data_IF_720358735302
#
_entry.id   IF_720358735302
#
_cell.length_a   1.000
_cell.length_b   1.000
_cell.length_c   1.000
_cell.angle_alpha   90.00
_cell.angle_beta   90.00
_cell.angle_gamma   90.00
#
_symmetry.space_group_name_H-M   'P 1'
#
loop_
_entity.id
_entity.type
_entity.pdbx_description
1 polymer ?
#
# COMPACT_ATOMS: atom_id res chain seq x y z
N UNK A 1 -3.67 -59.54 -42.01
CA UNK A 1 -4.22 -59.29 -40.44
C UNK A 1 -3.22 -58.93 -39.71
N UNK A 2 -3.06 -57.99 -39.20
CA UNK A 2 -2.23 -57.63 -38.04
C UNK A 2 -1.80 -58.59 -36.66
N UNK A 3 -0.84 -58.98 -36.65
CA UNK A 3 -0.39 -59.78 -35.28
C UNK A 3 -0.76 -59.11 -34.35
N UNK A 4 -1.10 -59.92 -33.04
CA UNK A 4 -1.84 -59.36 -31.64
C UNK A 4 -0.59 -59.04 -31.31
N UNK A 5 0.18 -57.84 -30.78
CA UNK A 5 1.18 -57.48 -30.21
C UNK A 5 0.90 -56.98 -28.82
N UNK A 6 1.72 -57.25 -27.36
CA UNK A 6 1.34 -56.71 -26.24
C UNK A 6 1.60 -55.35 -25.93
N UNK A 7 0.79 -55.49 -24.86
CA UNK A 7 0.60 -53.72 -24.77
C UNK A 7 2.12 -52.93 -24.45
N UNK A 8 2.79 -54.02 -23.98
CA UNK A 8 4.44 -53.18 -23.61
C UNK A 8 5.15 -53.56 -25.33
N UNK A 9 4.79 -54.08 -25.89
CA UNK A 9 6.15 -54.31 -27.59
C UNK A 9 5.06 -52.71 -28.26
N UNK A 10 3.72 -52.28 -28.04
CA UNK A 10 3.01 -50.88 -28.42
C UNK A 10 3.49 -49.81 -27.83
N UNK A 11 3.93 -50.05 -26.62
CA UNK A 11 4.23 -48.95 -25.48
C UNK A 11 5.78 -48.50 -26.25
N UNK A 12 6.43 -49.70 -26.53
CA UNK A 12 7.99 -49.63 -26.88
C UNK A 12 7.66 -49.10 -28.57
N UNK A 13 7.23 -49.59 -28.97
CA UNK A 13 7.14 -48.88 -30.49
C UNK A 13 6.58 -47.10 -30.26
N UNK A 14 5.84 -47.05 -29.91
CA UNK A 14 5.55 -45.22 -29.71
C UNK A 14 7.32 -44.52 -28.67
N UNK A 15 7.20 -45.26 -28.32
CA UNK A 15 8.59 -44.87 -27.24
C UNK A 15 9.47 -44.42 -28.92
N UNK A 16 9.92 -45.60 -29.51
CA UNK A 16 11.00 -45.74 -30.36
C UNK A 16 10.76 -44.83 -31.47
N UNK A 17 9.27 -44.47 -31.97
CA UNK A 17 8.70 -43.36 -32.94
C UNK A 17 8.92 -42.34 -32.55
N UNK A 18 8.55 -41.76 -30.98
CA UNK A 18 8.86 -40.43 -30.41
C UNK A 18 10.26 -40.06 -30.49
N UNK A 19 11.64 -41.14 -30.20
CA UNK A 19 12.61 -41.10 -30.12
C UNK A 19 13.27 -40.56 -31.37
N UNK A 20 12.76 -41.52 -32.16
CA UNK A 20 13.12 -40.90 -33.71
C UNK A 20 12.65 -40.26 -34.67
N UNK A 21 11.81 -39.50 -33.97
CA UNK A 21 11.11 -38.49 -35.11
C UNK A 21 11.44 -36.86 -34.12
N UNK A 22 11.47 -37.34 -33.35
CA UNK A 22 11.82 -36.18 -31.93
C UNK A 22 13.42 -36.57 -31.21
N UNK A 23 14.57 -36.42 -31.65
CA UNK A 23 15.96 -36.55 -31.30
C UNK A 23 16.65 -35.48 -30.38
N UNK A 24 15.71 -34.03 -31.00
CA UNK A 24 16.70 -32.99 -30.58
C UNK A 24 15.21 -32.09 -29.16
N UNK A 25 16.87 -31.34 -29.24
CA UNK A 25 16.06 -30.57 -27.82
C UNK A 25 14.67 -29.52 -28.08
N UNK A 26 14.19 -29.30 -27.25
CA UNK A 26 13.42 -28.00 -28.15
C UNK A 26 13.11 -27.16 -26.65
N UNK A 27 12.86 -25.72 -27.04
CA UNK A 27 12.75 -25.06 -26.33
C UNK A 27 11.05 -24.95 -26.30
N UNK A 28 10.85 -24.86 -25.01
CA UNK A 28 8.92 -24.87 -24.77
C UNK A 28 8.70 -23.94 -23.46
N UNK A 29 7.97 -23.10 -23.71
CA UNK A 29 7.73 -22.42 -22.80
C UNK A 29 6.08 -22.69 -22.33
N UNK A 30 6.21 -22.77 -20.24
CA UNK A 30 5.55 -23.37 -19.88
C UNK A 30 5.23 -22.87 -18.31
N UNK A 31 3.67 -22.85 -17.90
CA UNK A 31 3.74 -22.53 -16.43
C UNK A 31 3.58 -23.69 -15.98
N UNK A 32 5.11 -23.64 -14.71
CA UNK A 32 4.80 -24.61 -13.39
C UNK A 32 3.69 -25.00 -12.61
N UNK A 33 3.03 -25.74 -12.68
CA UNK A 33 1.59 -26.03 -12.02
C UNK A 33 2.02 -27.24 -10.74
N UNK A 34 3.11 -27.47 -10.49
CA UNK A 34 3.27 -28.31 -9.41
C UNK A 34 4.83 -28.67 -9.73
N UNK A 35 5.76 -28.47 -8.59
CA UNK A 35 7.13 -28.84 -8.30
C UNK A 35 7.37 -29.88 -6.68
N UNK A 36 8.05 -30.69 -7.11
CA UNK A 36 8.48 -31.25 -6.05
C UNK A 36 9.63 -32.13 -6.17
N UNK A 37 10.77 -31.62 -5.36
CA UNK A 37 11.77 -32.39 -5.22
C UNK A 37 11.90 -33.61 -4.48
N UNK A 38 12.03 -34.59 -5.34
CA UNK A 38 11.93 -35.79 -4.34
C UNK A 38 13.42 -36.49 -3.39
N UNK A 39 13.66 -37.10 -2.63
CA UNK A 39 14.32 -37.95 -1.97
C UNK A 39 15.28 -38.55 -2.92
N UNK A 40 15.31 -39.14 -4.37
CA UNK A 40 15.97 -39.79 -4.79
C UNK A 40 17.29 -38.77 -5.91
N UNK A 41 16.69 -37.10 -5.50
CA UNK A 41 17.49 -36.12 -5.99
C UNK A 41 16.74 -35.36 -7.33
N UNK A 42 15.82 -36.15 -8.02
CA UNK A 42 15.52 -35.69 -9.43
C UNK A 42 13.47 -34.93 -8.63
N UNK A 43 14.14 -33.45 -9.86
CA UNK A 43 12.56 -32.62 -9.53
C UNK A 43 11.39 -33.29 -10.33
N UNK A 44 10.39 -33.47 -10.08
CA UNK A 44 9.15 -33.95 -10.54
C UNK A 44 8.68 -32.46 -10.78
N UNK A 45 7.93 -32.00 -12.28
CA UNK A 45 7.34 -31.27 -12.10
C UNK A 45 5.92 -31.16 -13.18
N UNK A 46 4.77 -30.80 -13.07
CA UNK A 46 4.04 -30.39 -13.87
C UNK A 46 3.43 -28.96 -14.87
N UNK A 47 3.80 -29.43 -15.98
CA UNK A 47 3.73 -28.18 -16.75
C UNK A 47 2.01 -28.02 -17.53
N UNK A 48 1.41 -26.66 -17.43
CA UNK A 48 0.47 -26.60 -18.48
C UNK A 48 0.21 -25.01 -18.92
N UNK A 49 -0.46 -25.08 -20.02
CA UNK A 49 -0.02 -23.61 -20.52
C UNK A 49 -2.10 -22.92 -20.83
N UNK A 50 -1.98 -22.00 -19.93
CA UNK A 50 -3.22 -21.74 -20.03
C UNK A 50 -3.72 -20.70 -21.60
N UNK A 51 -4.82 -21.18 -21.71
CA UNK A 51 -5.80 -20.85 -22.71
C UNK A 51 -6.50 -19.48 -23.00
N UNK A 52 -7.23 -19.15 -23.73
CA UNK A 52 -7.93 -17.96 -23.87
C UNK A 52 -9.59 -19.26 -23.60
N UNK A 53 -9.29 -20.32 -24.25
CA UNK A 53 -10.47 -21.07 -24.36
C UNK A 53 -11.20 -21.68 -23.14
N UNK A 54 -12.19 -22.08 -22.89
CA UNK A 54 -13.26 -23.22 -21.95
C UNK A 54 -12.27 -24.30 -20.65
N UNK A 55 -11.40 -24.38 -21.22
CA UNK A 55 -11.01 -25.49 -20.17
C UNK A 55 -9.89 -25.42 -19.35
N UNK A 56 -9.67 -23.99 -19.13
CA UNK A 56 -8.57 -23.70 -18.44
C UNK A 56 -6.81 -23.82 -18.85
N UNK A 57 -7.21 -25.14 -18.96
CA UNK A 57 -5.36 -25.64 -19.78
C UNK A 57 -5.82 -25.98 -21.16
N UNK A 58 -5.27 -25.57 -21.96
CA UNK A 58 -4.48 -25.95 -23.14
C UNK A 58 -3.83 -26.83 -23.72
N UNK A 59 -2.84 -27.03 -22.73
CA UNK A 59 -1.42 -28.01 -22.62
C UNK A 59 -1.72 -28.90 -21.51
N UNK A 60 -1.23 -29.65 -20.96
CA UNK A 60 -0.61 -30.54 -19.97
C UNK A 60 0.59 -30.88 -20.01
N UNK A 61 1.53 -31.13 -19.34
CA UNK A 61 3.19 -32.24 -19.27
C UNK A 61 3.38 -32.47 -18.21
N UNK A 62 3.83 -33.76 -18.18
CA UNK A 62 4.92 -34.02 -16.61
C UNK A 62 6.25 -33.64 -17.21
N UNK A 63 7.06 -32.96 -16.60
CA UNK A 63 8.69 -33.07 -16.58
C UNK A 63 9.40 -33.20 -15.41
N UNK A 64 10.88 -33.61 -16.13
CA UNK A 64 11.80 -34.20 -15.16
C UNK A 64 12.95 -33.57 -15.14
N UNK A 65 13.58 -32.93 -14.20
CA UNK A 65 15.03 -32.50 -14.08
C UNK A 65 15.58 -33.94 -13.09
N UNK A 66 16.23 -34.18 -13.85
CA UNK A 66 17.42 -35.48 -13.28
C UNK A 66 18.47 -34.72 -12.28
N UNK A 67 18.83 -35.67 -11.61
CA UNK A 67 19.13 -35.09 -10.40
C UNK A 67 20.68 -34.90 -10.40
N UNK A 68 21.14 -35.40 -11.28
CA UNK A 68 22.72 -35.58 -12.35
C UNK A 68 22.52 -33.51 -12.73
N UNK A 69 21.72 -32.97 -13.12
CA UNK A 69 21.61 -31.73 -13.57
C UNK A 69 21.00 -30.73 -12.53
N UNK A 70 19.98 -31.19 -12.01
CA UNK A 70 19.09 -30.32 -11.25
C UNK A 70 20.10 -29.41 -10.45
N UNK A 71 20.19 -29.81 -9.23
CA UNK A 71 21.69 -29.02 -8.55
C UNK A 71 22.04 -27.95 -9.24
N UNK A 72 22.99 -28.02 -10.88
CA UNK A 72 23.11 -26.41 -11.17
C UNK A 72 21.63 -25.95 -11.52
N UNK A 73 21.16 -26.36 -12.49
CA UNK A 73 19.90 -25.70 -12.94
C UNK A 73 18.91 -25.10 -11.74
N UNK A 74 19.08 -25.69 -10.71
CA UNK A 74 17.83 -24.51 -9.71
C UNK A 74 18.94 -23.65 -8.91
N UNK A 75 20.29 -23.92 -8.88
CA UNK A 75 21.28 -23.02 -8.73
C UNK A 75 21.60 -21.80 -9.35
N UNK A 76 21.61 -21.46 -10.92
CA UNK A 76 21.62 -20.61 -11.92
C UNK A 76 20.76 -19.88 -11.70
N UNK A 77 19.54 -20.62 -11.87
CA UNK A 77 18.38 -20.12 -11.89
C UNK A 77 18.00 -18.78 -10.77
N UNK A 78 18.38 -19.59 -9.19
CA UNK A 78 18.25 -18.76 -8.11
C UNK A 78 19.65 -17.86 -8.48
N UNK A 79 20.28 -17.92 -8.52
CA UNK A 79 21.29 -16.81 -9.10
C UNK A 79 21.10 -15.69 -9.48
N UNK A 80 20.79 -16.14 -10.71
CA UNK A 80 20.14 -14.94 -11.80
C UNK A 80 18.69 -14.38 -11.35
N UNK A 81 18.12 -14.99 -11.03
CA UNK A 81 16.64 -15.05 -10.84
C UNK A 81 15.85 -14.29 -8.90
N UNK A 82 17.14 -14.37 -8.34
CA UNK A 82 17.02 -14.19 -6.91
C UNK A 82 16.30 -15.17 -6.08
N UNK A 83 15.83 -15.74 -6.61
CA UNK A 83 14.41 -16.93 -6.19
C UNK A 83 15.02 -17.88 -7.05
N UNK A 84 13.94 -19.18 -5.88
CA UNK A 84 13.93 -20.46 -6.09
C UNK A 84 13.11 -21.40 -7.76
N UNK A 85 12.83 -21.71 -8.35
CA UNK A 85 12.32 -22.29 -8.82
C UNK A 85 11.17 -22.51 -7.94
N UNK A 86 9.34 -21.83 -8.59
CA UNK A 86 8.51 -22.41 -7.86
C UNK A 86 7.35 -22.31 -8.87
N UNK A 87 5.93 -22.58 -8.15
CA UNK A 87 4.77 -22.93 -8.82
C UNK A 87 4.35 -21.69 -9.09
N UNK A 88 3.33 -21.43 -10.44
CA UNK A 88 3.19 -20.83 -10.96
C UNK A 88 4.00 -19.26 -11.81
N UNK A 89 5.32 -20.03 -11.96
CA UNK A 89 6.15 -18.93 -12.77
C UNK A 89 5.95 -19.70 -13.85
N UNK A 90 6.15 -18.95 -14.77
CA UNK A 90 6.59 -19.19 -16.38
C UNK A 90 8.34 -19.44 -16.93
N UNK A 91 8.35 -20.28 -17.35
CA UNK A 91 9.71 -20.30 -17.55
C UNK A 91 9.95 -21.11 -19.22
N UNK A 92 10.87 -20.30 -19.83
CA UNK A 92 11.14 -21.29 -20.49
C UNK A 92 12.89 -22.54 -20.59
N UNK A 93 12.16 -23.41 -21.25
CA UNK A 93 12.81 -24.80 -20.52
C UNK A 93 13.48 -25.52 -21.82
N UNK A 94 14.47 -25.69 -22.16
CA UNK A 94 14.99 -26.49 -22.61
C UNK A 94 15.25 -28.35 -22.53
N UNK A 95 14.06 -28.92 -22.86
CA UNK A 95 13.23 -29.79 -22.95
C UNK A 95 13.59 -31.20 -24.06
N UNK A 96 13.66 -32.43 -23.81
CA UNK A 96 13.65 -33.60 -24.83
C UNK A 96 12.52 -34.35 -24.40
N UNK A 97 11.97 -34.78 -25.69
CA UNK A 97 10.56 -35.47 -25.37
C UNK A 97 10.78 -36.69 -25.11
N UNK A 98 10.62 -37.62 -24.31
CA UNK A 98 10.61 -39.15 -23.56
C UNK A 98 9.34 -39.13 -23.23
N UNK A 99 9.31 -40.81 -23.88
CA UNK A 99 8.17 -41.46 -23.71
C UNK A 99 8.38 -42.38 -22.62
N UNK A 100 7.75 -43.10 -21.90
CA UNK A 100 8.15 -44.47 -20.82
C UNK A 100 6.82 -45.52 -20.85
N UNK A 101 7.07 -46.47 -21.01
CA UNK A 101 5.78 -47.50 -21.29
C UNK A 101 4.75 -47.40 -19.96
N UNK A 102 5.58 -47.08 -18.89
CA UNK A 102 4.89 -47.08 -17.26
C UNK A 102 4.22 -45.66 -17.50
N UNK A 103 4.86 -44.46 -17.06
CA UNK A 103 4.53 -43.25 -16.97
C UNK A 103 4.41 -42.72 -18.00
N UNK A 104 4.29 -42.83 -19.72
CA UNK A 104 3.57 -42.26 -20.44
C UNK A 104 4.84 -40.95 -21.08
N UNK A 105 4.33 -39.95 -21.75
CA UNK A 105 5.00 -39.13 -22.15
C UNK A 105 5.46 -37.77 -21.23
N UNK A 106 6.49 -37.56 -20.93
CA UNK A 106 7.13 -36.79 -20.24
C UNK A 106 8.33 -35.93 -20.69
N UNK A 107 8.61 -35.01 -20.42
CA UNK A 107 9.61 -33.81 -20.86
C UNK A 107 10.84 -34.20 -20.18
N UNK A 108 12.23 -34.39 -20.45
CA UNK A 108 13.07 -34.38 -19.99
C UNK A 108 13.82 -33.40 -19.76
N UNK A 109 14.02 -31.87 -18.55
CA UNK A 109 14.35 -30.31 -18.98
C UNK A 109 16.09 -30.63 -19.00
N UNK A 110 16.64 -29.89 -19.79
CA UNK A 110 17.86 -29.78 -19.76
C UNK A 110 18.58 -28.67 -19.14
N UNK A 111 17.68 -27.37 -19.33
CA UNK A 111 18.12 -25.88 -18.85
C UNK A 111 16.71 -25.27 -18.97
N UNK A 112 16.92 -24.27 -18.30
CA UNK A 112 16.06 -23.71 -17.89
C UNK A 112 16.46 -22.11 -17.92
N UNK A 113 15.40 -20.98 -18.83
CA UNK A 113 16.21 -19.64 -19.22
C UNK A 113 16.02 -18.87 -18.15
N UNK A 114 16.47 -17.79 -17.14
CA UNK A 114 15.85 -16.89 -16.11
C UNK A 114 15.83 -16.09 -16.57
N UNK A 115 16.78 -15.42 -17.88
CA UNK A 115 15.94 -14.07 -18.50
C UNK A 115 14.50 -14.10 -19.24
N UNK A 116 14.39 -15.28 -19.55
CA UNK A 116 12.68 -15.37 -20.00
C UNK A 116 12.08 -15.27 -19.13
N UNK A 117 12.17 -15.72 -17.82
CA UNK A 117 11.44 -15.51 -16.63
C UNK A 117 10.94 -14.32 -15.99
N UNK A 118 12.21 -13.73 -16.32
CA UNK A 118 12.59 -11.90 -15.38
C UNK A 118 11.76 -11.12 -16.42
N UNK A 119 11.92 -11.59 -18.06
CA UNK A 119 11.44 -10.66 -18.65
C UNK A 119 9.61 -11.13 -19.07
N UNK A 120 8.93 -11.85 -18.36
CA UNK A 120 7.61 -12.11 -18.55
C UNK A 120 6.83 -11.51 -16.74
N UNK A 121 7.81 -11.44 -15.80
CA UNK A 121 7.67 -10.94 -14.70
C UNK A 121 7.71 -9.36 -14.91
N UNK A 122 8.56 -8.54 -15.59
CA UNK A 122 8.55 -7.34 -16.02
C UNK A 122 7.30 -7.25 -16.59
N UNK A 123 6.92 -7.92 -17.43
CA UNK A 123 5.66 -7.85 -18.92
C UNK A 123 4.62 -7.52 -18.02
N UNK A 124 4.41 -8.48 -17.15
CA UNK A 124 2.93 -8.83 -16.01
C UNK A 124 3.18 -7.70 -15.50
N UNK A 125 4.45 -6.92 -14.78
CA UNK A 125 3.82 -5.85 -13.64
C UNK A 125 3.55 -4.81 -14.52
N UNK A 126 4.19 -4.42 -16.36
CA UNK A 126 4.02 -3.06 -16.86
C UNK A 126 2.54 -3.58 -17.20
N UNK A 127 1.90 -4.89 -17.67
CA UNK A 127 0.26 -4.95 -18.19
C UNK A 127 -0.44 -4.45 -16.61
N UNK A 128 -0.08 -4.93 -15.36
CA UNK A 128 -0.85 -4.67 -13.86
C UNK A 128 -0.78 -3.04 -13.82
N UNK A 129 0.57 -2.42 -14.26
CA UNK A 129 0.50 -1.17 -14.17
C UNK A 129 -0.61 -0.31 -14.95
N UNK A 130 -0.61 -0.82 -16.14
CA UNK A 130 -1.21 0.16 -17.21
C UNK A 130 -2.68 -0.42 -17.24
N UNK A 131 -3.07 -1.32 -16.33
CA UNK A 131 -4.71 -1.76 -15.95
C UNK A 131 -5.03 -0.88 -14.60
N UNK A 132 -4.21 -0.54 -13.80
CA UNK A 132 -4.12 0.56 -12.70
C UNK A 132 -4.20 1.82 -13.16
N UNK A 133 -3.43 2.11 -14.28
CA UNK A 133 -3.31 3.44 -15.08
C UNK A 133 -5.01 3.66 -15.50
N UNK A 134 -5.31 3.11 -16.54
CA UNK A 134 -6.77 2.87 -17.00
C UNK A 134 -7.90 2.48 -15.75
N UNK A 135 -7.66 2.28 -14.99
CA UNK A 135 -8.58 2.41 -14.07
C UNK A 135 -8.84 3.58 -12.83
N UNK A 136 -7.83 4.32 -13.25
CA UNK A 136 -7.31 5.55 -12.71
C UNK A 136 -7.32 5.86 -10.90
N UNK A 137 -6.49 4.47 -10.50
CA UNK A 137 -6.60 4.41 -9.27
C UNK A 137 -5.05 4.50 -8.54
N UNK A 138 -3.96 4.60 -9.90
CA UNK A 138 -2.63 4.89 -9.05
C UNK A 138 -2.62 6.03 -8.10
N UNK A 139 -3.34 7.10 -8.19
CA UNK A 139 -3.58 8.22 -7.41
C UNK A 139 -3.75 8.23 -6.54
N UNK A 140 -4.98 7.48 -6.17
CA UNK A 140 -6.33 8.10 -4.91
C UNK A 140 -5.67 8.11 -4.03
N UNK A 141 -4.57 6.97 -3.22
CA UNK A 141 -4.06 6.72 -2.00
C UNK A 141 -3.21 8.11 -1.78
N UNK A 142 -2.32 8.77 -2.95
CA UNK A 142 -1.11 9.96 -2.56
C UNK A 142 -2.25 11.16 -2.18
N UNK A 143 -3.50 11.17 -3.03
CA UNK A 143 -3.91 12.14 -3.06
C UNK A 143 -4.55 12.49 -1.07
N UNK A 144 -4.50 11.56 -0.62
CA UNK A 144 -5.13 11.41 0.77
C UNK A 144 -4.53 12.47 1.28
N UNK A 145 -5.15 13.02 2.47
CA UNK A 145 -4.13 14.24 3.65
C UNK A 145 -3.51 13.27 4.54
N UNK A 146 -2.27 13.52 4.74
CA UNK A 146 -1.92 12.74 6.23
C UNK A 146 -2.07 13.91 7.56
N UNK A 147 -2.42 13.08 8.30
CA UNK A 147 -3.24 13.54 9.58
C UNK A 147 -2.01 14.22 10.21
N UNK A 148 -1.77 15.30 10.86
CA UNK A 148 -0.97 15.82 11.56
C UNK A 148 -1.33 16.37 13.40
N UNK A 149 -0.56 15.51 14.09
CA UNK A 149 0.09 14.55 14.23
C UNK A 149 -0.31 13.50 13.56
N UNK A 150 0.83 12.15 13.21
CA UNK A 150 0.18 10.98 13.30
C UNK A 150 0.38 10.48 14.89
N UNK A 151 -0.74 9.37 14.93
CA UNK A 151 -0.28 9.03 16.41
C UNK A 151 -0.53 7.82 16.31
N UNK A 152 -1.70 7.40 15.70
CA UNK A 152 -2.26 5.97 15.43
C UNK A 152 -2.05 5.13 14.22
N UNK A 153 -1.00 4.18 14.53
CA UNK A 153 -0.54 3.41 13.40
C UNK A 153 -1.46 1.80 13.24
N UNK A 154 -1.77 1.72 12.53
CA UNK A 154 -1.79 0.34 12.22
C UNK A 154 -0.53 -0.29 11.28
N UNK A 155 -0.51 -1.41 11.88
CA UNK A 155 0.72 -2.29 11.06
C UNK A 155 0.12 -3.23 10.64
N UNK A 156 0.57 -3.45 9.30
CA UNK A 156 0.60 -4.59 8.32
C UNK A 156 1.91 -5.57 8.60
N UNK A 157 2.31 -6.60 8.66
CA UNK A 157 3.66 -7.33 9.14
C UNK A 157 3.11 -8.25 9.50
N UNK A 158 4.60 -9.54 9.48
CA UNK A 158 4.44 -10.58 9.93
C UNK A 158 5.23 -10.42 11.62
N UNK A 159 4.66 -10.80 12.61
CA UNK A 159 4.69 -10.48 13.92
C UNK A 159 6.80 -11.24 14.38
N UNK A 160 7.10 -11.84 13.99
CA UNK A 160 8.66 -12.53 14.11
C UNK A 160 9.37 -11.83 12.62
N UNK A 161 9.15 -10.84 12.06
CA UNK A 161 9.79 -9.82 11.03
C UNK A 161 11.00 -9.01 12.12
N UNK A 162 11.96 -9.06 11.71
CA UNK A 162 12.93 -8.12 12.40
C UNK A 162 12.79 -6.99 12.06
N UNK A 163 12.64 -6.49 10.83
CA UNK A 163 11.99 -4.84 10.38
C UNK A 163 10.89 -4.70 11.42
N UNK A 164 9.75 -5.47 11.89
CA UNK A 164 8.89 -5.02 12.88
C UNK A 164 9.50 -4.79 13.82
N UNK A 165 10.05 -5.87 14.56
CA UNK A 165 10.71 -5.29 15.67
C UNK A 165 11.75 -3.97 15.78
N UNK A 166 12.88 -3.55 14.53
CA UNK A 166 13.50 -2.54 14.88
C UNK A 166 12.67 -1.13 14.77
N UNK A 167 10.90 -1.41 14.01
CA UNK A 167 10.01 -0.41 13.84
C UNK A 167 9.79 0.20 14.92
N UNK A 168 9.43 -0.68 15.43
CA UNK A 168 8.66 -0.32 16.75
C UNK A 168 9.89 0.06 17.97
N UNK A 169 10.41 -0.51 17.57
CA UNK A 169 12.05 0.16 18.56
C UNK A 169 11.92 1.38 18.58
N UNK A 170 12.43 1.93 17.31
CA UNK A 170 12.48 3.14 16.78
C UNK A 170 11.71 3.57 17.34
N UNK A 171 10.11 3.58 17.40
CA UNK A 171 9.24 4.56 17.63
C UNK A 171 9.06 4.76 19.22
N UNK A 172 9.86 3.72 19.82
CA UNK A 172 9.94 3.33 21.35
C UNK A 172 11.08 4.71 21.96
N UNK A 173 11.77 4.48 21.13
CA UNK A 173 13.22 5.20 21.51
C UNK A 173 13.05 6.69 21.36
N UNK A 174 11.99 7.03 20.36
CA UNK A 174 11.96 8.79 20.18
C UNK A 174 11.03 9.27 21.71
N UNK A 175 10.30 8.45 22.14
CA UNK A 175 9.70 9.41 23.56
C UNK A 175 8.40 9.66 23.40
N UNK A 176 7.79 9.63 21.88
CA UNK A 176 6.56 10.21 21.50
C UNK A 176 5.88 9.48 21.56
N UNK A 177 4.41 9.69 21.85
CA UNK A 177 3.14 9.01 22.19
C UNK A 177 2.76 8.27 21.15
N UNK A 178 3.05 7.24 20.30
CA UNK A 178 2.83 6.37 19.10
C UNK A 178 2.28 4.92 19.79
N UNK A 179 0.92 4.94 19.34
CA UNK A 179 0.04 4.03 19.46
C UNK A 179 0.05 3.05 18.28
N UNK A 180 0.46 1.86 18.35
CA UNK A 180 1.19 0.91 17.11
C UNK A 180 -0.07 -0.35 17.63
N UNK A 181 -0.65 -0.86 16.23
CA UNK A 181 -1.55 -2.28 16.45
C UNK A 181 -0.72 -2.96 15.28
N UNK A 182 -0.31 -4.24 15.45
CA UNK A 182 0.10 -5.37 14.22
C UNK A 182 -1.10 -5.88 13.82
N UNK A 183 -1.32 -6.29 12.67
CA UNK A 183 -2.28 -7.04 12.30
C UNK A 183 -1.55 -7.58 11.51
N UNK A 184 -1.55 -9.09 11.90
CA UNK A 184 -0.29 -10.15 11.34
C UNK A 184 -1.32 -10.30 9.70
N UNK A 185 0.21 -10.31 8.81
CA UNK A 185 0.04 -10.88 7.69
C UNK A 185 1.50 -11.48 7.36
N UNK A 186 1.12 -12.83 6.68
CA UNK A 186 2.78 -13.22 5.69
C UNK A 186 2.99 -12.51 4.86
N UNK A 187 4.17 -11.97 4.94
CA UNK A 187 4.96 -11.31 4.01
C UNK A 187 5.37 -11.73 2.50
N UNK A 188 5.67 -13.10 2.65
CA UNK A 188 6.22 -13.73 1.65
C UNK A 188 5.30 -14.83 0.80
N UNK A 189 5.40 -15.40 -0.05
CA UNK A 189 4.72 -16.19 -0.59
C UNK A 189 3.62 -16.08 -1.41
N UNK A 190 2.87 -16.90 -1.73
CA UNK A 190 2.34 -17.15 -2.71
C UNK A 190 0.46 -16.36 -1.36
N UNK A 191 0.66 -16.20 -0.55
CA UNK A 191 -0.07 -15.73 0.53
C UNK A 191 -0.51 -14.60 0.80
N UNK A 192 0.95 -13.74 0.63
CA UNK A 192 0.88 -12.42 0.80
C UNK A 192 -0.57 -11.42 0.46
N UNK A 193 -0.96 -11.73 -0.68
CA UNK A 193 -1.65 -11.00 -1.41
C UNK A 193 -3.30 -10.90 -0.86
N UNK A 194 -3.56 -12.61 -0.25
CA UNK A 194 -5.31 -12.25 0.40
C UNK A 194 -4.83 -12.42 2.00
N UNK A 195 -3.44 -12.30 2.62
CA UNK A 195 -3.43 -11.71 3.59
C UNK A 195 -3.73 -10.43 3.87
N UNK A 196 -2.66 -9.92 2.96
CA UNK A 196 -2.49 -8.20 3.90
C UNK A 196 -3.87 -7.77 2.86
N UNK A 197 -4.65 -8.14 1.98
CA UNK A 197 -5.80 -7.58 1.90
C UNK A 197 -6.81 -8.14 3.07
N UNK A 198 -7.10 -9.34 3.65
CA UNK A 198 -7.40 -9.54 4.89
C UNK A 198 -7.28 -8.67 6.26
N UNK A 199 -6.01 -7.80 6.46
CA UNK A 199 -5.38 -7.29 7.17
C UNK A 199 -6.29 -5.79 6.79
N UNK A 200 -6.31 -5.33 5.53
CA UNK A 200 -6.29 -4.32 5.90
C UNK A 200 -8.04 -4.26 5.12
N UNK A 201 -8.75 -5.03 5.12
CA UNK A 201 -10.36 -5.37 6.02
C UNK A 201 -10.36 -4.92 7.13
N UNK A 202 -9.94 -5.78 8.25
CA UNK A 202 -10.22 -6.00 9.23
C UNK A 202 -9.80 -4.79 9.91
N UNK A 203 -8.33 -3.67 9.18
CA UNK A 203 -8.16 -2.62 9.54
C UNK A 203 -9.38 -1.52 8.73
N UNK A 204 -10.28 -1.80 8.48
CA UNK A 204 -11.39 -1.00 7.74
C UNK A 204 -12.52 -1.18 8.48
N UNK A 205 -12.57 -2.07 9.45
CA UNK A 205 -13.82 -2.44 10.18
C UNK A 205 -13.41 -1.63 11.39
N UNK A 206 -12.01 -1.26 12.06
CA UNK A 206 -11.92 -0.41 13.34
C UNK A 206 -11.35 1.14 12.61
N UNK A 207 -11.48 1.42 11.33
CA UNK A 207 -10.95 2.82 10.54
C UNK A 207 -11.20 3.92 11.10
N UNK A 208 -11.75 3.84 11.98
CA UNK A 208 -11.74 5.48 13.03
C UNK A 208 -10.58 5.06 14.37
N UNK A 209 -9.97 4.26 14.50
CA UNK A 209 -9.03 4.16 15.57
C UNK A 209 -7.73 4.50 14.64
N UNK A 210 -7.44 4.19 13.22
CA UNK A 210 -6.18 4.73 13.03
C UNK A 210 -5.59 5.78 12.24
N UNK A 211 -5.02 6.70 12.07
CA UNK A 211 -4.03 7.75 11.36
C UNK A 211 -3.44 7.60 10.25
N UNK A 212 -3.03 6.13 10.24
CA UNK A 212 -2.19 5.46 8.89
C UNK A 212 -2.17 3.90 9.14
N UNK A 213 -2.04 3.86 7.98
CA UNK A 213 -1.79 2.17 8.00
C UNK A 213 -0.08 2.04 6.90
N UNK A 214 0.47 1.36 7.59
CA UNK A 214 2.36 1.42 7.56
C UNK A 214 2.58 -0.60 6.96
N UNK A 215 2.70 -0.66 6.08
CA UNK A 215 2.83 -2.12 5.74
C UNK A 215 4.40 -2.55 5.05
N UNK A 216 4.86 -3.03 6.26
CA UNK A 216 6.61 -3.01 6.11
C UNK A 216 6.68 -4.51 6.25
N UNK A 217 7.80 -5.04 5.86
CA UNK A 217 8.66 -6.41 4.94
C UNK A 217 9.32 -6.32 6.26
N UNK A 218 10.13 -7.39 6.84
CA UNK A 218 11.60 -7.77 7.38
C UNK A 218 12.42 -7.66 6.67
N UNK A 219 13.63 -8.47 6.63
CA UNK A 219 15.08 -8.71 5.58
C UNK A 219 14.51 -9.76 5.06
N UNK A 220 14.69 -10.11 3.59
CA UNK A 220 14.16 -11.93 3.02
C UNK A 220 14.82 -11.54 2.02
N UNK A 221 15.09 -12.74 1.19
CA UNK A 221 15.64 -12.52 -0.45
C UNK A 221 14.72 -11.27 -1.61
N UNK A 222 15.10 -10.76 -2.05
CA UNK A 222 14.12 -10.12 -3.18
C UNK A 222 13.30 -10.98 -3.93
N UNK A 223 13.75 -11.90 -3.92
CA UNK A 223 12.38 -13.32 -4.55
C UNK A 223 11.09 -12.94 -3.82
N UNK A 224 10.86 -12.53 -2.72
CA UNK A 224 9.53 -12.47 -1.91
C UNK A 224 8.74 -11.18 -2.25
N UNK A 225 8.95 -10.79 -3.09
CA UNK A 225 8.35 -9.07 -3.63
C UNK A 225 7.34 -9.83 -4.59
N UNK A 226 7.14 -10.49 -4.90
CA UNK A 226 6.63 -11.17 -6.28
C UNK A 226 4.96 -10.94 -5.95
N UNK A 227 4.27 -11.22 -5.06
CA UNK A 227 3.04 -11.06 -4.26
C UNK A 227 2.78 -9.73 -3.77
N UNK A 228 3.47 -8.80 -3.85
CA UNK A 228 3.09 -7.37 -3.55
C UNK A 228 3.20 -6.55 -4.92
N UNK A 229 3.31 -7.69 -6.26
CA UNK A 229 3.02 -6.60 -7.78
C UNK A 229 1.59 -7.70 -8.09
N UNK A 230 0.65 -8.37 -7.12
CA UNK A 230 -0.77 -8.45 -7.62
C UNK A 230 -1.90 -7.20 -8.02
N UNK A 231 -2.74 -6.87 -9.18
CA UNK A 231 -3.41 -6.05 -9.02
C UNK A 231 -4.85 -5.98 -7.84
N UNK A 232 -5.43 -7.32 -7.57
CA UNK A 232 -5.81 -6.61 -6.53
C UNK A 232 -5.49 -6.16 -5.53
N UNK A 233 -4.25 -6.47 -5.12
CA UNK A 233 -3.84 -5.54 -3.90
C UNK A 233 -3.49 -4.67 -3.92
N UNK A 234 -2.99 -4.04 -5.24
CA UNK A 234 -2.60 -2.73 -4.90
C UNK A 234 -4.10 -1.78 -5.55
N UNK A 235 -4.84 -2.39 -6.07
CA UNK A 235 -6.43 -1.29 -6.47
C UNK A 235 -6.89 -1.47 -4.76
N UNK A 236 -6.63 -2.76 -3.90
CA UNK A 236 -7.00 -2.32 -2.59
C UNK A 236 -6.36 -1.15 -1.72
N UNK A 237 -5.47 -1.22 -1.98
CA UNK A 237 -4.45 -0.49 -1.34
C UNK A 237 -4.39 0.89 -1.78
N UNK A 238 -4.49 1.16 -3.38
CA UNK A 238 -4.94 2.49 -3.87
C UNK A 238 -5.85 3.39 -3.39
N UNK A 239 -7.29 2.57 -3.28
CA UNK A 239 -8.65 2.46 -3.01
C UNK A 239 -9.11 2.88 -1.43
N UNK A 240 -7.77 2.26 -0.64
CA UNK A 240 -8.10 2.46 1.07
C UNK A 240 -8.44 3.75 1.20
N UNK A 241 -9.03 3.68 2.44
CA UNK A 241 -9.51 5.53 2.91
C UNK A 241 -8.32 6.04 3.91
N UNK A 242 -7.38 5.23 4.04
CA UNK A 242 -6.40 5.95 4.71
C UNK A 242 -5.05 5.79 4.26
N UNK A 243 -4.21 6.91 4.50
CA UNK A 243 -2.96 6.68 3.48
C UNK A 243 -2.24 5.66 4.16
N UNK A 244 -1.71 5.00 2.88
CA UNK A 244 -0.79 3.76 3.18
C UNK A 244 0.66 3.89 2.93
N UNK A 245 1.25 3.75 4.09
CA UNK A 245 2.73 3.90 4.19
C UNK A 245 3.69 2.25 3.43
N UNK A 246 4.36 2.73 2.38
CA UNK A 246 4.82 1.33 2.15
C UNK A 246 6.39 0.90 2.50
N UNK A 247 7.07 0.11 3.14
CA UNK A 247 8.31 -0.13 3.62
C UNK A 247 8.97 -1.53 3.25
N UNK A 248 8.27 -1.78 2.26
CA UNK A 248 8.57 -3.09 1.55
C UNK A 248 9.84 -3.51 0.90
N UNK A 249 10.23 -2.41 -0.09
CA UNK A 249 11.36 -2.40 -1.34
C UNK A 249 12.45 -2.21 -0.46
N UNK A 250 13.05 -2.79 -1.55
CA UNK A 250 14.73 -1.99 -1.51
C UNK A 250 15.45 -1.04 -2.87
N UNK A 251 16.32 -0.53 -2.95
CA UNK A 251 16.44 0.64 -3.98
C UNK A 251 16.47 -0.09 -5.20
N UNK A 252 16.60 -1.46 -5.55
CA UNK A 252 16.39 -2.01 -6.76
C UNK A 252 15.46 -2.79 -7.12
N UNK A 253 13.93 -2.76 -6.03
CA UNK A 253 12.88 -3.78 -6.76
C UNK A 253 11.57 -3.02 -6.35
N UNK A 254 11.02 -2.07 -7.12
CA UNK A 254 9.80 -1.46 -7.12
C UNK A 254 8.92 -2.31 -6.93
N UNK A 255 7.84 -2.35 -5.81
CA UNK A 255 6.84 -3.17 -5.80
C UNK A 255 5.25 -2.44 -6.69
N UNK A 256 4.35 -3.00 -7.01
CA UNK A 256 3.38 -1.83 -7.59
C UNK A 256 2.50 -1.68 -6.39
N UNK A 257 2.45 -1.91 -4.92
CA UNK A 257 2.01 -1.86 -3.78
C UNK A 257 3.00 -0.55 -3.49
N UNK A 258 4.06 -0.27 -3.85
CA UNK A 258 5.34 0.63 -3.53
C UNK A 258 4.56 2.15 -4.64
N UNK A 259 4.68 1.93 -5.78
CA UNK A 259 3.42 2.85 -6.48
C UNK A 259 2.18 3.00 -6.19
N UNK A 260 1.26 2.60 -5.68
CA UNK A 260 0.35 2.90 -5.55
C UNK A 260 -0.38 3.51 -4.12
N UNK A 261 0.90 3.32 -2.70
CA UNK A 261 0.42 3.60 -2.23
C UNK A 261 0.67 5.42 -1.82
N UNK A 262 0.29 5.83 -0.40
CA UNK A 262 0.58 7.40 -0.32
C UNK A 262 2.20 7.39 -0.33
N UNK A 263 2.97 6.78 0.01
CA UNK A 263 4.39 7.42 0.69
C UNK A 263 4.95 6.36 0.77
N UNK A 264 6.18 5.89 -0.45
CA UNK A 264 6.73 4.66 -0.11
C UNK A 264 8.39 4.72 0.74
N UNK A 265 8.56 3.91 1.59
CA UNK A 265 10.05 4.22 2.13
C UNK A 265 10.93 2.86 1.81
N UNK A 266 12.37 2.85 1.63
CA UNK A 266 12.99 1.77 1.09
C UNK A 266 13.18 0.45 2.46
N UNK A 267 12.60 1.01 3.60
CA UNK A 267 12.96 0.08 4.85
C UNK A 267 11.97 0.46 6.26
N UNK A 268 11.36 -0.41 6.50
CA UNK A 268 11.16 -0.23 7.54
C UNK A 268 11.25 1.00 9.06
N UNK A 269 12.56 0.92 8.88
CA UNK A 269 13.53 1.91 9.79
C UNK A 269 13.16 3.65 9.28
N UNK A 270 12.89 3.78 7.97
CA UNK A 270 12.74 4.50 7.26
C UNK A 270 10.87 5.27 7.44
N UNK A 271 10.58 4.10 6.96
CA UNK A 271 9.38 4.67 7.78
C UNK A 271 9.14 5.13 9.44
N UNK A 272 9.84 4.44 10.13
CA UNK A 272 9.67 4.98 11.47
C UNK A 272 10.35 6.24 11.63
N UNK A 273 11.38 6.77 11.12
CA UNK A 273 12.17 7.75 10.72
C UNK A 273 11.14 8.70 10.45
N UNK A 274 10.78 8.73 9.18
CA UNK A 274 9.66 9.53 8.65
C UNK A 274 7.99 9.96 9.58
N UNK A 275 7.80 8.67 10.46
CA UNK A 275 6.91 9.30 11.34
C UNK A 275 7.26 10.27 12.96
N UNK A 276 8.41 10.12 13.19
CA UNK A 276 9.41 10.78 14.03
C UNK A 276 9.48 12.20 13.70
N UNK A 277 9.69 12.12 12.42
CA UNK A 277 10.03 13.59 11.83
C UNK A 277 8.84 14.46 11.53
N UNK A 278 7.75 14.06 11.27
CA UNK A 278 6.42 14.44 11.35
C UNK A 278 6.17 14.69 12.56
N UNK A 279 6.23 14.05 13.89
CA UNK A 279 5.46 14.58 14.98
C UNK A 279 6.84 15.74 15.43
N UNK A 280 8.07 15.52 15.23
CA UNK A 280 8.52 16.41 15.75
C UNK A 280 8.53 17.90 15.23
N UNK A 281 8.14 17.84 14.12
CA UNK A 281 7.71 18.98 13.04
C UNK A 281 6.80 19.49 13.69
N UNK A 282 5.28 18.50 13.70
CA UNK A 282 4.67 19.79 14.45
C UNK A 282 4.75 20.05 16.25
N UNK A 283 5.41 19.27 17.03
CA UNK A 283 5.80 19.36 18.66
C UNK A 283 6.56 20.97 18.15
N UNK A 284 7.65 21.09 16.87
CA UNK A 284 8.65 22.48 16.88
C UNK A 284 7.74 23.84 16.64
N UNK A 285 6.29 23.21 15.41
CA UNK A 285 5.68 24.10 15.43
C UNK A 285 4.64 25.04 16.17
N UNK A 286 4.09 23.74 17.29
CA UNK A 286 3.48 23.95 18.94
C UNK A 286 4.35 25.05 19.18
N UNK A 287 5.83 24.63 19.48
CA UNK A 287 6.43 25.13 20.53
C UNK A 287 6.83 26.65 19.93
N UNK A 288 7.22 26.87 18.28
CA UNK A 288 7.26 28.40 17.56
C UNK A 288 5.79 29.14 18.00
N UNK A 289 5.21 28.32 17.89
CA UNK A 289 4.24 29.31 17.79
C UNK A 289 3.55 30.12 19.44
N UNK A 290 3.68 29.12 20.51
CA UNK A 290 4.25 29.55 21.66
C UNK A 290 4.94 30.34 21.95
N UNK A 291 6.28 30.54 21.28
CA UNK A 291 7.13 31.37 21.77
C UNK A 291 6.89 32.68 20.57
N UNK A 292 6.20 32.72 19.98
CA UNK A 292 5.86 34.11 19.10
C UNK A 292 4.70 34.51 19.80
N UNK A 293 3.87 33.81 20.62
CA UNK A 293 3.19 34.15 21.53
C UNK A 293 3.23 35.18 22.75
N UNK A 294 4.24 34.48 23.14
CA UNK A 294 4.94 34.99 24.44
C UNK A 294 5.55 36.04 24.13
N UNK A 295 6.78 36.18 22.70
CA UNK A 295 6.71 37.67 22.86
C UNK A 295 6.14 38.72 22.00
N UNK A 296 5.01 37.90 21.54
CA UNK A 296 4.16 39.04 21.35
C UNK A 296 3.39 39.97 22.76
N UNK A 297 2.85 39.12 23.65
CA UNK A 297 2.23 39.64 24.75
C UNK A 297 3.75 40.68 25.30
N UNK A 298 5.07 39.72 25.39
CA UNK A 298 5.96 40.85 25.67
C UNK A 298 6.38 41.86 25.17
N UNK A 299 6.39 41.90 23.99
CA UNK A 299 6.48 43.09 23.43
C UNK A 299 5.28 44.28 23.46
N UNK A 300 4.09 43.86 23.80
CA UNK A 300 2.95 44.59 23.94
C UNK A 300 2.80 45.33 25.47
N UNK A 301 3.45 44.34 26.44
CA UNK A 301 3.42 44.71 27.79
C UNK A 301 4.50 45.56 28.01
N UNK A 302 5.54 45.82 27.35
CA UNK A 302 6.90 46.50 27.25
C UNK A 302 6.77 47.77 26.64
N UNK A 303 5.93 47.83 25.29
CA UNK A 303 5.30 49.24 24.78
C UNK A 303 4.10 49.61 25.77
N UNK A 304 3.70 49.18 26.55
CA UNK A 304 2.01 49.67 27.21
C UNK A 304 3.35 50.03 28.37
N UNK A 305 3.97 49.53 29.04
CA UNK A 305 5.10 49.82 30.13
C UNK A 305 5.79 51.44 29.79
N UNK A 306 6.19 51.36 28.64
CA UNK A 306 6.91 52.09 28.23
C UNK A 306 6.30 53.43 28.02
N UNK A 307 4.78 53.58 27.22
CA UNK A 307 3.88 54.52 26.80
C UNK A 307 3.48 55.16 28.34
N UNK A 308 3.28 54.54 29.66
CA UNK A 308 2.86 54.79 30.80
C UNK A 308 3.80 55.55 31.34
N UNK A 309 5.18 55.29 31.14
CA UNK A 309 6.71 55.79 31.82
C UNK A 309 6.43 57.04 30.85
N UNK A 310 6.51 57.17 29.84
CA UNK A 310 6.24 58.28 28.80
C UNK A 310 5.21 59.62 29.53
N UNK A 311 4.05 58.94 29.40
CA UNK A 311 2.70 59.62 30.11
C UNK A 311 3.43 59.98 31.36
N UNK A 312 3.64 59.40 32.52
CA UNK A 312 4.53 59.39 33.30
C UNK A 312 5.11 60.53 33.77
N UNK A 313 6.70 60.91 32.88
CA UNK A 313 7.40 61.57 32.83
C UNK A 313 6.75 63.12 32.39
N UNK A 314 5.84 63.20 30.78
CA UNK A 314 5.06 64.17 30.75
C UNK A 314 4.47 64.75 31.54
N UNK A 315 3.78 64.01 32.43
CA UNK A 315 2.82 64.61 33.42
C UNK A 315 3.39 65.01 34.44
N UNK A 316 4.62 64.61 34.87
CA UNK A 316 5.62 64.92 35.71
C UNK A 316 6.05 66.75 35.47
N UNK A 317 6.43 66.47 34.30
CA UNK A 317 6.76 68.09 33.43
C UNK A 317 5.71 68.92 33.43
N UNK A 318 4.02 68.23 32.78
CA UNK A 318 3.16 69.43 32.98
C UNK A 318 3.33 69.73 34.50
N UNK A 319 2.55 69.11 35.81
CA UNK A 319 2.11 68.82 36.79
C UNK A 319 3.53 70.14 38.20
N UNK A 320 4.98 70.09 37.09
CA UNK A 320 5.96 70.96 37.54
C UNK A 320 5.55 72.27 37.36
N UNK A 321 5.22 72.38 35.80
CA UNK A 321 4.51 73.78 34.84
C UNK A 321 3.18 74.21 35.65
N UNK A 322 2.35 73.43 36.36
CA UNK A 322 1.22 73.79 36.22
C UNK A 322 1.42 74.34 38.42
N UNK A 323 1.86 73.80 39.02
CA UNK A 323 2.80 74.01 40.28
C UNK A 323 2.32 75.25 40.37
N UNK A 324 3.43 76.07 39.84
CA UNK A 324 3.51 77.77 39.41
C UNK A 324 2.50 78.45 39.31
N UNK A 325 1.18 77.86 38.55
CA UNK A 325 0.03 78.86 39.01
C UNK A 325 -1.22 78.72 39.47
N UNK A 326 -1.59 77.59 40.02
CA UNK A 326 -2.86 77.79 40.98
C UNK A 326 -3.16 76.27 41.43
N UNK A 327 -2.66 76.08 42.98
CA UNK A 327 -3.00 74.84 43.85
C UNK A 327 -4.82 73.99 44.17
N UNK A 328 -5.36 75.33 43.33
CA UNK A 328 -6.87 74.74 43.38
C UNK A 328 -6.94 74.28 42.26
N UNK A 329 -6.45 74.19 41.27
CA UNK A 329 -7.00 73.29 40.30
C UNK A 329 -6.43 71.67 40.21
N UNK A 330 -4.99 71.86 41.00
CA UNK A 330 -5.04 70.71 41.05
C UNK A 330 -5.63 69.37 42.22
N UNK A 331 -6.75 69.63 42.30
CA UNK A 331 -7.46 68.80 43.33
C UNK A 331 -8.58 68.10 42.44
N UNK A 332 -8.73 68.87 41.83
CA UNK A 332 -10.12 68.65 40.66
C UNK A 332 -9.39 67.65 39.17
N UNK A 333 -8.44 68.50 38.97
CA UNK A 333 -7.23 67.91 37.53
C UNK A 333 -7.02 66.11 38.40
N UNK A 334 -6.29 66.26 39.46
CA UNK A 334 -5.90 65.09 39.83
C UNK A 334 -6.70 64.25 40.34
N UNK A 335 -8.24 64.25 40.29
CA UNK A 335 -9.14 63.50 40.72
C UNK A 335 -9.76 63.12 39.44
N UNK A 336 -9.96 63.70 38.05
CA UNK A 336 -10.07 63.26 36.91
C UNK A 336 -9.10 62.34 36.22
N UNK A 337 -7.77 62.78 36.73
CA UNK A 337 -6.67 61.99 36.35
C UNK A 337 -6.58 60.40 36.79
N UNK A 338 -6.95 60.01 37.74
CA UNK A 338 -7.10 58.92 38.77
C UNK A 338 -8.03 57.99 38.30
N UNK A 339 -9.51 59.00 38.05
CA UNK A 339 -10.09 58.02 37.42
C UNK A 339 -9.92 57.13 35.88
N UNK A 340 -9.64 58.26 35.50
CA UNK A 340 -9.54 58.21 33.90
C UNK A 340 -8.17 57.12 33.80
N UNK A 341 -6.87 57.46 34.40
CA UNK A 341 -6.55 55.96 34.10
C UNK A 341 -6.08 54.62 34.86
N UNK A 342 -7.22 54.74 36.29
CA UNK A 342 -8.10 53.67 36.64
C UNK A 342 -8.74 52.69 35.56
N UNK A 343 -10.12 53.47 34.62
CA UNK A 343 -10.62 53.35 33.93
C UNK A 343 -10.19 52.59 32.75
N UNK A 344 -8.92 53.39 31.95
CA UNK A 344 -7.97 52.65 30.84
C UNK A 344 -7.31 51.35 31.30
N UNK A 345 -6.69 51.71 32.04
CA UNK A 345 -6.04 49.69 32.63
C UNK A 345 -7.34 49.19 32.83
N UNK A 346 -8.51 49.48 33.61
CA UNK A 346 -9.49 48.49 33.78
C UNK A 346 -9.90 48.22 32.14
N UNK A 347 -10.24 48.92 31.11
CA UNK A 347 -10.39 48.59 29.54
C UNK A 347 -9.65 47.80 29.13
N UNK A 348 -8.10 48.15 29.29
CA UNK A 348 -7.08 47.25 28.84
C UNK A 348 -6.92 46.36 29.00
N UNK A 349 -7.30 45.86 30.20
CA UNK A 349 -7.30 44.66 30.89
C UNK A 349 -8.23 43.77 30.66
N UNK A 350 -9.56 43.96 30.84
CA UNK A 350 -10.90 44.03 29.53
C UNK A 350 -11.08 42.80 28.71
N UNK A 351 -10.29 44.30 27.50
CA UNK A 351 -9.93 44.08 26.44
C UNK A 351 -8.94 42.89 26.04
N UNK A 352 -7.75 43.03 26.74
CA UNK A 352 -6.32 41.59 26.70
C UNK A 352 -7.30 40.19 26.98
N UNK A 353 -8.50 40.24 27.81
CA UNK A 353 -8.68 38.85 28.45
C UNK A 353 -9.97 38.65 27.36
N UNK A 354 -10.72 39.71 26.97
CA UNK A 354 -11.35 39.09 26.22
C UNK A 354 -11.09 38.52 24.56
N UNK A 355 -9.95 39.27 24.26
CA UNK A 355 -9.00 38.65 23.04
C UNK A 355 -8.05 37.04 23.52
N UNK A 356 -7.96 37.27 24.78
CA UNK A 356 -7.41 35.84 24.91
C UNK A 356 -8.46 34.61 24.68
N UNK A 357 -9.73 35.04 25.30
CA UNK A 357 -10.30 33.99 25.22
C UNK A 357 -11.13 33.62 23.61
N UNK A 358 -11.28 34.85 23.03
CA UNK A 358 -11.74 34.85 21.44
C UNK A 358 -10.15 33.68 20.73
N UNK A 359 -9.10 34.32 21.35
CA UNK A 359 -8.27 33.32 20.67
C UNK A 359 -8.31 31.69 21.26
N UNK A 360 -8.44 31.60 22.44
CA UNK A 360 -8.61 29.75 22.47
C UNK A 360 -9.66 29.02 22.44
N UNK A 361 -10.92 30.66 22.10
CA UNK A 361 -11.85 29.93 21.13
C UNK A 361 -12.08 29.57 19.75
N UNK A 362 -11.38 30.58 19.23
CA UNK A 362 -11.17 30.59 17.73
C UNK A 362 -10.19 29.17 17.36
N UNK A 363 -8.96 29.09 17.96
CA UNK A 363 -7.85 27.53 18.00
C UNK A 363 -8.94 26.23 18.19
N UNK A 364 -9.74 26.34 19.41
CA UNK A 364 -10.78 25.48 19.43
C UNK A 364 -11.95 25.00 18.37
N UNK A 365 -12.13 26.27 17.84
CA UNK A 365 -13.20 26.01 16.92
C UNK A 365 -12.71 25.59 15.74
N UNK A 366 -11.36 25.80 15.01
CA UNK A 366 -10.45 25.59 14.12
C UNK A 366 -10.00 23.86 14.67
N UNK A 367 -9.56 23.81 15.49
CA UNK A 367 -9.51 21.89 15.83
C UNK A 367 -10.70 21.22 15.91
N UNK A 368 -11.98 21.75 16.02
CA UNK A 368 -12.74 21.25 15.78
C UNK A 368 -13.36 21.06 14.37
N UNK A 369 -13.69 22.01 13.64
CA UNK A 369 -13.37 21.76 12.75
C UNK A 369 -13.04 21.06 11.51
N UNK A 370 -11.72 21.12 11.79
CA UNK A 370 -10.77 20.02 11.28
C UNK A 370 -11.27 18.57 11.60
N UNK A 371 -11.36 18.46 12.82
CA UNK A 371 -11.88 17.18 13.11
C UNK A 371 -13.09 16.52 12.56
N UNK A 372 -13.88 17.41 12.68
CA UNK A 372 -15.23 17.62 11.86
C UNK A 372 -14.95 16.96 10.17
N UNK A 373 -14.37 17.46 9.03
CA UNK A 373 -13.59 17.59 8.16
C UNK A 373 -12.87 16.40 8.00
N UNK A 374 -12.07 15.46 8.91
CA UNK A 374 -11.55 14.79 8.78
C UNK A 374 -12.91 13.34 9.27
N UNK A 375 -13.40 13.71 9.94
CA UNK A 375 -14.55 12.59 10.14
C UNK A 375 -15.50 12.85 8.96
N UNK A 376 -15.83 13.50 7.85
CA UNK A 376 -16.67 14.16 6.66
C UNK A 376 -15.65 12.50 5.62
N UNK A 377 -14.71 12.91 5.73
CA UNK A 377 -13.41 12.61 4.65
C UNK A 377 -13.72 11.31 4.89
N UNK A 378 -13.52 10.55 6.18
CA UNK A 378 -13.34 9.11 6.59
C UNK A 378 -14.94 8.61 6.12
N UNK A 379 -16.09 9.66 6.43
CA UNK A 379 -17.40 8.83 6.09
C UNK A 379 -17.68 8.71 4.43
N UNK A 380 -17.26 9.88 3.79
CA UNK A 380 -16.74 9.59 2.20
C UNK A 380 -15.97 8.66 1.78
N UNK A 381 -14.58 8.01 2.11
CA UNK A 381 -14.08 6.78 1.98
C UNK A 381 -14.50 5.55 2.48
N UNK A 382 -15.51 5.16 3.48
CA UNK A 382 -15.82 3.80 3.76
C UNK A 382 -17.23 3.83 2.61
N UNK A 383 -17.62 4.79 2.31
CA UNK A 383 -18.28 4.17 0.97
C UNK A 383 -18.24 3.86 -0.06
N UNK A 384 -16.57 4.52 -0.44
CA UNK A 384 -15.80 3.78 -1.40
C UNK A 384 -15.17 2.66 -1.16
N UNK A 385 -15.21 1.85 0.01
CA UNK A 385 -14.46 0.74 0.38
C UNK A 385 -15.02 -0.77 -0.62
N UNK A 386 -13.96 -1.49 -1.32
CA UNK A 386 -14.36 -2.02 -2.99
C UNK A 386 -14.95 -3.40 -1.92
N UNK A 387 -14.18 -3.86 -0.79
CA UNK A 387 -15.01 -5.23 0.13
C UNK A 387 -16.16 -4.64 0.57
N UNK A 388 -16.65 -3.41 0.91
CA UNK A 388 -18.21 -3.32 0.74
C UNK A 388 -19.14 -3.66 -0.07
N UNK A 389 -18.94 -3.10 -1.47
CA UNK A 389 -19.31 -3.16 -2.51
C UNK A 389 -19.71 -4.56 -3.03
N UNK A 390 -18.33 -5.61 -2.76
CA UNK A 390 -18.12 -6.71 -2.68
C UNK A 390 -19.30 -7.91 -1.77
N UNK A 391 -19.14 -6.97 -0.42
CA UNK A 391 -20.38 -7.87 0.47
C UNK A 391 -21.92 -7.14 0.32
N UNK A 392 -22.06 -6.19 -0.69
CA UNK A 392 -23.51 -6.06 -0.80
C UNK A 392 -24.36 -6.95 -2.18
N UNK A 393 -23.12 -7.77 -2.44
CA UNK A 393 -23.44 -8.67 -3.53
C UNK A 393 -22.88 -8.41 -4.38
N UNK A 394 -22.49 -7.77 -4.85
CA UNK A 394 -21.41 -6.86 -6.05
C UNK A 394 -20.46 -8.19 -6.78
N UNK A 395 -20.26 -8.53 -7.55
CA UNK A 395 -19.02 -9.29 -8.22
C UNK A 395 -18.62 -8.44 -9.22
N UNK A 396 -17.29 -8.86 -9.38
CA UNK A 396 -16.69 -8.68 -10.74
C UNK A 396 -15.84 -9.71 -11.09
N UNK A 397 -16.04 -9.68 -12.74
CA UNK A 397 -15.70 -11.33 -13.40
C UNK A 397 -14.08 -10.59 -14.22
N UNK A 398 -13.02 -12.00 -14.29
CA UNK A 398 -12.07 -12.17 -14.90
C UNK A 398 -12.21 -12.96 -15.66
N UNK A 399 -11.05 -12.68 -17.27
CA UNK A 399 -11.01 -13.59 -17.56
C UNK A 399 -9.69 -14.28 -18.29
N UNK A 400 -8.93 -15.09 -17.77
CA UNK A 400 -7.52 -15.10 -18.06
C UNK A 400 -6.73 -13.60 -17.43
N UNK A 401 -7.59 -13.61 -16.20
CA UNK A 401 -6.49 -12.54 -15.20
C UNK A 401 -6.80 -11.10 -15.53
N UNK A 402 -7.60 -10.71 -16.33
CA UNK A 402 -8.17 -9.55 -16.94
C UNK A 402 -9.30 -9.20 -16.25
N UNK A 403 -10.10 -7.88 -15.98
CA UNK A 403 -11.82 -7.81 -15.29
C UNK A 403 -12.66 -7.65 -16.49
N UNK A 404 -13.71 -8.22 -16.73
CA UNK A 404 -14.39 -8.32 -17.98
C UNK A 404 -15.51 -6.95 -17.59
N UNK A 405 -15.23 -5.69 -18.68
CA UNK A 405 -16.51 -4.73 -18.32
C UNK A 405 -17.52 -4.76 -19.50
N UNK A 406 -17.19 -5.54 -20.30
CA UNK A 406 -17.94 -5.78 -21.64
C UNK A 406 -18.40 -7.36 -22.40
N UNK A 407 -19.40 -7.43 -22.33
CA UNK A 407 -20.05 -8.92 -23.07
C UNK A 407 -18.82 -9.52 -24.03
N UNK A 408 -18.31 -8.04 -24.82
CA UNK A 408 -17.26 -8.03 -25.97
C UNK A 408 -15.86 -8.52 -25.57
N UNK A 409 -15.63 -8.93 -24.44
CA UNK A 409 -13.88 -8.90 -24.02
C UNK A 409 -14.19 -10.45 -23.24
N UNK A 410 -15.50 -11.45 -23.21
CA UNK A 410 -15.07 -12.55 -23.31
C UNK A 410 -16.15 -13.22 -24.71
N UNK A 411 -15.49 -14.61 -25.04
CA UNK A 411 -15.70 -15.61 -26.14
C UNK A 411 -16.84 -16.51 -25.47
N UNK A 412 -17.96 -17.07 -26.58
CA UNK A 412 -18.57 -18.54 -26.05
C UNK A 412 -17.62 -19.21 -25.95
N UNK A 413 -17.52 -19.92 -24.73
CA UNK A 413 -16.32 -21.08 -23.59
C UNK A 413 -15.26 -20.29 -23.38
N UNK A 414 -15.20 -19.64 -22.92
CA UNK A 414 -14.28 -18.56 -21.90
C UNK A 414 -14.14 -18.97 -20.52
N UNK A 415 -13.34 -19.68 -19.89
CA UNK A 415 -13.84 -19.77 -18.71
C UNK A 415 -13.14 -18.10 -17.69
N UNK A 416 -14.47 -18.05 -17.35
CA UNK A 416 -14.32 -16.35 -16.73
C UNK A 416 -14.85 -17.12 -14.86
N UNK A 417 -13.63 -15.94 -14.24
CA UNK A 417 -13.74 -15.98 -12.57
C UNK A 417 -14.62 -14.91 -12.08
N UNK A 418 -15.52 -15.34 -11.44
CA UNK A 418 -16.46 -14.19 -10.86
C UNK A 418 -16.60 -14.19 -9.55
N UNK A 419 -15.42 -12.98 -8.89
CA UNK A 419 -15.39 -12.90 -7.79
C UNK A 419 -16.00 -11.92 -6.66
N UNK A 420 -15.97 -13.03 -5.33
CA UNK A 420 -17.61 -12.21 -4.73
C UNK A 420 -16.78 -12.34 -3.28
N UNK A 421 -17.44 -11.56 -2.48
CA UNK A 421 -16.82 -11.21 -0.55
C UNK A 421 -15.94 -12.61 0.04
N UNK A 422 -16.52 -13.64 -0.23
CA UNK A 422 -16.18 -14.80 -0.23
C UNK A 422 -15.22 -15.75 -0.51
N UNK A 423 -15.12 -15.72 -1.64
CA UNK A 423 -14.79 -16.71 -2.83
C UNK A 423 -15.11 -16.60 -4.25
N UNK A 424 -14.40 -17.22 -4.98
CA UNK A 424 -14.47 -17.01 -6.51
C UNK A 424 -15.48 -18.31 -7.33
N UNK A 425 -15.93 -17.71 -8.11
CA UNK A 425 -16.59 -18.91 -8.86
C UNK A 425 -16.52 -18.72 -10.56
N UNK A 426 -15.99 -19.84 -10.52
CA UNK A 426 -15.45 -20.40 -11.78
C UNK A 426 -16.68 -21.10 -13.03
N UNK A 427 -16.70 -20.26 -13.70
CA UNK A 427 -18.20 -20.32 -14.69
C UNK A 427 -17.65 -20.27 -16.09
N UNK A 428 -17.70 -21.01 -17.35
CA UNK A 428 -17.85 -20.83 -18.53
C UNK A 428 -18.88 -20.36 -19.55
N UNK A 429 -18.75 -19.54 -20.10
CA UNK A 429 -19.37 -18.48 -21.22
C UNK A 429 -19.95 -19.45 -22.06
N UNK A 430 -21.31 -19.67 -21.95
CA UNK A 430 -22.19 -20.33 -22.62
C UNK A 430 -23.07 -19.86 -23.85
N UNK A 431 -22.94 -18.40 -23.78
CA UNK A 431 -23.77 -17.60 -24.85
C UNK A 431 -23.60 -16.06 -24.20
N UNK A 432 -23.28 -15.64 -25.04
CA UNK A 432 -23.61 -14.10 -25.09
C UNK A 432 -24.34 -13.16 -25.42
N UNK A 433 -25.03 -12.48 -24.94
CA UNK A 433 -26.32 -11.65 -25.46
C UNK A 433 -25.58 -10.41 -25.36
N UNK A 434 -25.32 -9.59 -26.44
CA UNK A 434 -24.28 -8.27 -26.49
C UNK A 434 -25.84 -7.28 -26.92
N UNK A 435 -26.42 -6.60 -25.81
CA UNK A 435 -27.24 -5.34 -25.96
C UNK A 435 -26.83 -4.62 -27.23
N UNK A 436 -27.56 -4.85 -27.91
CA UNK A 436 -27.38 -3.56 -29.51
C UNK A 436 -27.86 -2.26 -28.82
N UNK A 437 -26.69 -1.15 -28.57
CA UNK A 437 -27.21 0.04 -28.36
C UNK A 437 -27.71 0.78 -29.54
N UNK A 438 -29.12 0.42 -29.62
CA UNK A 438 -29.86 1.36 -29.96
C UNK A 438 -29.77 3.63 -29.25
N UNK A 439 -28.61 3.53 -29.01
CA UNK A 439 -28.24 5.05 -28.71
C UNK A 439 -28.63 6.10 -29.97
N UNK A 440 -30.17 6.34 -31.02
CA UNK A 440 -29.75 7.09 -31.45
C UNK A 440 -30.73 8.55 -29.94
N UNK A 441 -29.46 9.52 -30.31
CA UNK A 441 -29.67 10.95 -29.73
C UNK A 441 -30.92 11.57 -30.74
N UNK A 442 -31.77 12.08 -29.86
CA UNK A 442 -31.96 13.26 -30.48
C UNK A 442 -31.37 14.54 -29.55
#
# INVERSE_FOLDING_TARGET
>A
MSTPISLHQLLCEVGDTIHTQMPDTRLVTAEISNLCAHSNGNCYMELIEKGTSQTGFVAKARAIIYRSIYPLVALNFEQATGRPLAVGMKVLMEVKVAFHPIYGLQLDVRDIDPAYTLGEDARRQREIIAMLEADGVVGLNKELHLPRPIRRIAVISTASAAGYGDFCKQLQQSGFPFHTKLFAATMQGEKVEREVIAALNAIADEMESWDVVVVIRGGGAASDLAGFNAYDLATNIAQFPLPVLSGIGHERDDTIVDLVAHTRFKTPTAVAAFLIEQYREETHRVVQLAERIGRVVELRLSAETSRLRLVGVKWQKAVADVKSRSRSLLSVLRSRLDIGAVGIVRQHREQNATLFVWLKRTLQNSLTAEKNRLALIRKTTQMADPARVLALGFSYTTAGGKTIRSVTEAKAGDLIITHLADGSLHSRVVEKNEKLNNQTNP
#
